data_IF_662219146245
#
_entry.id   IF_662219146245
#
_cell.length_a   1.000
_cell.length_b   1.000
_cell.length_c   1.000
_cell.angle_alpha   90.00
_cell.angle_beta   90.00
_cell.angle_gamma   90.00
#
_symmetry.space_group_name_H-M   'P 1'
#
loop_
_entity.id
_entity.type
_entity.pdbx_description
1 polymer ?
#
# COMPACT_ATOMS: atom_id res chain seq x y z
N UNK A 1 -29.02 84.36 11.70
CA UNK A 1 -27.75 83.80 11.09
C UNK A 1 -27.80 82.23 12.11
N UNK A 2 -27.51 81.36 10.81
CA UNK A 2 -27.54 79.81 11.51
C UNK A 2 -26.39 79.68 10.86
N UNK A 3 -25.26 78.71 11.72
CA UNK A 3 -24.61 77.83 11.63
C UNK A 3 -24.54 76.35 11.45
N UNK A 4 -24.20 76.01 9.85
CA UNK A 4 -24.53 74.61 9.45
C UNK A 4 -22.89 74.49 10.05
N UNK A 5 -23.35 72.74 10.84
CA UNK A 5 -21.75 72.32 11.19
C UNK A 5 -21.42 71.53 9.91
N UNK A 6 -20.38 71.43 9.72
CA UNK A 6 -19.43 70.93 8.71
C UNK A 6 -19.12 69.34 8.76
N UNK A 7 -19.81 68.52 8.02
CA UNK A 7 -20.12 67.22 7.52
C UNK A 7 -18.58 66.67 7.28
N UNK A 8 -17.76 66.74 7.76
CA UNK A 8 -16.21 66.34 7.92
C UNK A 8 -15.47 65.21 8.42
N UNK A 9 -16.46 64.47 9.40
CA UNK A 9 -15.78 63.34 10.07
C UNK A 9 -16.43 61.67 9.66
N UNK A 10 -17.40 61.76 8.93
CA UNK A 10 -18.12 60.37 8.47
C UNK A 10 -17.39 59.72 7.78
N UNK A 11 -16.73 60.41 7.07
CA UNK A 11 -15.51 59.09 5.89
C UNK A 11 -14.01 58.90 6.32
N UNK A 12 -13.57 59.24 7.00
CA UNK A 12 -12.44 58.47 8.05
C UNK A 12 -12.57 57.35 8.68
N UNK A 13 -14.06 57.36 9.34
CA UNK A 13 -13.78 55.85 10.49
C UNK A 13 -14.65 55.08 9.68
N UNK A 14 -15.31 55.07 8.26
CA UNK A 14 -15.72 54.06 7.54
C UNK A 14 -14.22 53.62 7.07
N UNK A 15 -12.99 54.19 6.46
CA UNK A 15 -12.25 53.59 5.87
C UNK A 15 -11.47 52.82 6.37
N UNK A 16 -11.46 52.85 8.22
CA UNK A 16 -10.43 51.99 8.90
C UNK A 16 -11.14 51.06 9.27
N UNK A 17 -12.35 50.97 9.63
CA UNK A 17 -13.46 49.40 9.65
C UNK A 17 -13.51 48.69 8.88
N UNK A 18 -13.15 49.27 7.50
CA UNK A 18 -12.92 48.44 6.43
C UNK A 18 -11.51 47.57 6.30
N UNK A 19 -10.69 48.63 6.30
CA UNK A 19 -9.46 48.13 6.32
C UNK A 19 -9.25 46.67 7.79
N UNK A 20 -10.08 46.92 9.24
CA UNK A 20 -9.45 46.20 9.66
C UNK A 20 -10.35 45.09 9.32
N UNK A 21 -11.95 44.82 9.10
CA UNK A 21 -12.30 43.48 8.36
C UNK A 21 -11.41 42.80 7.32
N UNK A 22 -11.01 43.50 6.23
CA UNK A 22 -10.28 42.69 5.62
C UNK A 22 -9.04 42.15 6.01
N UNK A 23 -7.97 42.89 6.80
CA UNK A 23 -6.92 42.15 7.62
C UNK A 23 -7.04 40.54 8.45
N UNK A 24 -8.55 40.83 8.84
CA UNK A 24 -9.21 39.54 9.77
C UNK A 24 -9.31 38.22 8.57
N UNK A 25 -9.97 39.02 7.73
CA UNK A 25 -9.99 37.63 6.33
C UNK A 25 -9.00 37.17 5.92
N UNK A 26 -7.73 37.86 5.80
CA UNK A 26 -6.39 37.54 5.27
C UNK A 26 -5.88 36.17 6.54
N UNK A 27 -6.49 36.53 7.57
CA UNK A 27 -5.33 36.02 8.80
C UNK A 27 -6.43 34.49 8.82
N UNK A 28 -7.62 34.15 8.09
CA UNK A 28 -8.41 32.82 8.43
C UNK A 28 -7.91 31.89 7.03
N UNK A 29 -7.62 32.42 6.10
CA UNK A 29 -6.98 31.72 4.64
C UNK A 29 -6.10 30.94 4.88
N UNK A 30 -5.35 30.46 6.03
CA UNK A 30 -4.27 29.13 5.84
C UNK A 30 -4.27 28.40 7.18
N UNK A 31 -5.08 27.69 7.07
CA UNK A 31 -5.19 26.52 7.59
C UNK A 31 -4.79 25.20 6.17
N UNK A 32 -3.53 25.19 6.08
CA UNK A 32 -2.52 24.48 5.60
C UNK A 32 -2.68 23.32 6.01
N UNK A 33 -3.69 22.10 5.65
CA UNK A 33 -3.68 20.88 5.80
C UNK A 33 -2.44 20.48 6.09
N UNK A 34 -1.60 20.28 6.81
CA UNK A 34 -0.32 19.93 7.24
C UNK A 34 -0.53 18.43 6.85
N UNK A 35 0.23 17.89 5.73
CA UNK A 35 0.08 16.51 5.32
C UNK A 35 0.69 15.90 6.54
N UNK A 36 0.09 14.30 6.75
CA UNK A 36 0.33 13.78 8.06
C UNK A 36 1.78 13.40 7.99
N UNK A 37 2.38 13.64 9.20
CA UNK A 37 3.86 13.30 9.43
C UNK A 37 4.11 12.33 9.34
N UNK A 38 5.22 11.95 8.23
CA UNK A 38 5.64 10.52 8.25
C UNK A 38 5.95 9.96 9.53
N UNK A 39 6.47 10.04 11.11
CA UNK A 39 6.15 8.88 11.91
C UNK A 39 5.05 9.05 12.28
N UNK A 40 3.78 10.11 11.85
CA UNK A 40 2.62 9.73 12.19
C UNK A 40 1.67 8.46 11.28
N UNK A 41 2.33 8.72 10.22
CA UNK A 41 1.50 7.60 9.13
C UNK A 41 2.20 6.38 9.89
N UNK A 42 3.50 6.03 9.64
CA UNK A 42 4.11 4.71 10.63
C UNK A 42 3.52 4.24 11.35
N UNK A 43 3.50 5.22 12.09
CA UNK A 43 2.62 4.48 13.96
C UNK A 43 1.17 4.05 13.31
N UNK A 44 0.55 4.92 12.77
CA UNK A 44 -0.91 4.38 12.32
C UNK A 44 -0.72 2.99 11.43
N UNK A 45 -0.28 2.61 10.19
CA UNK A 45 0.17 1.85 10.00
C UNK A 45 0.35 0.85 9.90
N UNK A 46 1.31 0.11 10.99
CA UNK A 46 2.02 -0.83 11.50
C UNK A 46 0.86 -2.16 11.88
N UNK A 47 -0.15 -1.48 12.63
CA UNK A 47 -1.20 -2.53 13.26
C UNK A 47 -1.49 -2.77 11.94
N UNK A 48 -1.66 -2.51 10.84
CA UNK A 48 -2.46 -2.97 9.75
C UNK A 48 -1.52 -3.45 8.94
N UNK A 49 -0.26 -3.95 8.90
CA UNK A 49 0.58 -4.64 7.95
C UNK A 49 1.64 -5.76 8.18
N UNK A 50 1.06 -7.16 7.84
CA UNK A 50 0.85 -8.32 8.67
C UNK A 50 1.81 -9.35 7.56
N UNK A 51 2.76 -10.23 7.98
CA UNK A 51 3.05 -11.17 7.79
C UNK A 51 2.74 -12.26 7.34
N UNK A 52 2.92 -12.56 6.07
CA UNK A 52 2.13 -13.71 5.86
C UNK A 52 2.94 -14.52 5.44
N UNK A 53 2.43 -15.76 5.64
CA UNK A 53 3.42 -17.36 5.36
C UNK A 53 2.40 -18.48 5.41
N UNK A 54 3.26 -19.74 5.40
CA UNK A 54 2.80 -20.92 5.99
C UNK A 54 3.01 -21.44 7.34
N UNK A 55 2.13 -22.26 8.03
CA UNK A 55 2.67 -23.10 9.40
C UNK A 55 2.30 -24.75 8.60
N UNK A 56 3.09 -25.34 8.88
CA UNK A 56 2.85 -26.87 9.15
C UNK A 56 3.52 -27.02 10.98
N UNK A 57 2.86 -28.08 11.60
CA UNK A 57 3.19 -28.60 12.93
C UNK A 57 3.98 -29.20 13.37
N UNK A 58 4.66 -29.49 12.44
CA UNK A 58 5.80 -30.57 12.31
C UNK A 58 7.22 -30.14 11.66
N UNK A 59 6.97 -28.79 10.96
CA UNK A 59 8.32 -27.90 10.89
C UNK A 59 8.89 -27.43 11.94
N UNK A 60 10.32 -27.30 11.80
CA UNK A 60 11.22 -26.25 12.64
C UNK A 60 11.70 -25.24 11.75
N UNK A 61 11.62 -23.43 11.80
CA UNK A 61 10.19 -23.46 12.92
C UNK A 61 8.59 -23.69 11.76
N UNK A 62 7.67 -24.05 12.84
CA UNK A 62 6.66 -24.47 12.71
C UNK A 62 5.74 -23.09 11.31
N UNK A 63 6.09 -21.85 11.66
CA UNK A 63 5.94 -20.72 10.79
C UNK A 63 6.78 -20.17 9.70
N UNK A 64 6.62 -20.71 8.40
CA UNK A 64 7.71 -20.17 7.33
C UNK A 64 7.27 -19.17 6.84
N UNK A 65 7.84 -17.80 7.05
CA UNK A 65 7.44 -16.59 5.90
C UNK A 65 7.73 -16.19 4.73
N UNK A 66 6.92 -15.85 4.24
CA UNK A 66 6.92 -15.66 2.75
C UNK A 66 7.07 -14.44 1.98
N UNK A 67 6.04 -13.55 2.88
CA UNK A 67 6.00 -11.94 2.15
C UNK A 67 5.04 -11.35 3.12
N UNK A 68 5.01 -9.95 3.09
CA UNK A 68 4.46 -9.06 3.45
C UNK A 68 2.77 -9.19 2.95
N UNK A 69 2.03 -8.67 4.60
CA UNK A 69 0.65 -8.17 3.38
C UNK A 69 -0.31 -7.31 4.41
N UNK A 70 -1.09 -6.74 4.04
CA UNK A 70 -1.36 -5.28 4.77
C UNK A 70 -2.90 -5.89 4.82
N UNK A 71 -4.04 -5.12 5.90
CA UNK A 71 -5.55 -5.57 6.46
C UNK A 71 -6.26 -4.21 5.55
N UNK A 72 -7.38 -4.11 5.02
CA UNK A 72 -8.06 -3.68 4.13
C UNK A 72 -9.48 -3.45 5.04
N UNK A 73 -10.41 -1.99 4.57
CA UNK A 73 -11.85 -2.69 4.81
C UNK A 73 -12.48 -2.58 5.80
N UNK A 74 -12.71 -4.16 6.11
CA UNK A 74 -13.81 -4.17 7.69
C UNK A 74 -12.37 -4.75 8.74
N UNK A 75 -11.40 -4.59 8.10
CA UNK A 75 -10.52 -5.38 9.32
C UNK A 75 -10.16 -6.98 9.38
N UNK A 76 -11.00 -7.57 8.24
CA UNK A 76 -10.87 -8.83 8.20
C UNK A 76 -10.38 -9.66 6.93
N UNK A 77 -9.97 -8.32 5.84
CA UNK A 77 -9.51 -8.12 4.83
C UNK A 77 -8.26 -7.84 4.92
N UNK A 78 -7.44 -9.12 4.31
CA UNK A 78 -5.74 -8.95 4.29
C UNK A 78 -5.75 -9.18 2.38
N UNK A 79 -4.47 -8.23 1.83
CA UNK A 79 -4.03 -7.82 0.40
C UNK A 79 -2.73 -8.73 0.78
N UNK A 80 -2.18 -9.07 -0.22
CA UNK A 80 -0.95 -9.44 -0.53
C UNK A 80 -0.68 -9.86 -1.71
N UNK A 81 0.82 -10.58 -2.32
CA UNK A 81 0.72 -11.00 -3.58
C UNK A 81 0.34 -12.25 -3.62
N UNK A 82 0.15 -12.50 -5.29
CA UNK A 82 -0.17 -14.24 -5.50
C UNK A 82 0.74 -15.29 -5.23
N UNK A 83 2.15 -14.60 -5.63
CA UNK A 83 3.07 -15.39 -4.86
C UNK A 83 3.95 -15.77 -3.78
N UNK A 84 3.06 -15.09 -3.14
CA UNK A 84 3.66 -15.09 -1.23
C UNK A 84 2.14 -16.10 -0.82
N UNK A 85 1.78 -16.84 -1.65
CA UNK A 85 0.80 -17.91 -1.68
C UNK A 85 1.58 -19.17 -1.94
N UNK A 86 1.48 -20.54 -1.14
CA UNK A 86 1.94 -21.87 -2.03
C UNK A 86 1.11 -22.16 -3.57
N UNK A 87 2.16 -22.62 -4.26
CA UNK A 87 1.81 -22.64 -5.96
C UNK A 87 0.86 -24.22 -5.50
N UNK A 88 -0.78 -24.12 -6.19
CA UNK A 88 -1.31 -24.91 -6.50
C UNK A 88 -0.84 -25.94 -7.10
N UNK A 89 0.02 -25.71 -8.25
CA UNK A 89 0.70 -26.62 -8.66
C UNK A 89 1.59 -27.85 -8.03
N UNK A 90 1.45 -27.11 -7.03
CA UNK A 90 2.48 -28.43 -6.38
C UNK A 90 1.46 -29.14 -5.13
N UNK A 91 2.28 -30.34 -5.19
CA UNK A 91 1.86 -31.25 -4.31
C UNK A 91 1.58 -30.68 -3.01
N UNK A 92 0.35 -30.85 -2.53
CA UNK A 92 -0.31 -30.36 -1.19
C UNK A 92 0.64 -31.46 -0.09
N UNK A 93 1.47 -30.67 0.85
CA UNK A 93 2.67 -31.02 1.65
C UNK A 93 2.08 -31.05 3.04
N UNK A 94 0.64 -30.44 3.04
CA UNK A 94 0.14 -29.95 4.51
C UNK A 94 0.27 -28.81 5.21
N UNK A 95 1.06 -28.30 4.51
CA UNK A 95 0.99 -26.53 4.79
C UNK A 95 -0.32 -25.65 4.85
N UNK A 96 -0.48 -25.05 5.50
CA UNK A 96 -1.55 -23.75 5.38
C UNK A 96 -1.62 -22.22 5.41
N UNK A 97 -2.14 -21.51 4.74
CA UNK A 97 -1.48 -20.37 4.84
C UNK A 97 -2.21 -19.85 6.77
N UNK A 98 -0.90 -19.09 6.99
CA UNK A 98 -1.29 -18.22 8.50
C UNK A 98 -0.81 -16.86 8.08
N UNK A 99 -1.90 -15.99 8.72
CA UNK A 99 -1.29 -14.58 8.96
C UNK A 99 -0.97 -13.97 10.22
N UNK A 100 0.41 -13.77 10.42
CA UNK A 100 0.64 -12.97 11.69
C UNK A 100 0.10 -11.50 11.63
N UNK A 101 -1.15 -10.97 13.14
CA UNK A 101 -1.42 -9.79 13.34
C UNK A 101 -0.80 -8.87 14.47
N UNK A 102 0.00 -7.91 14.28
CA UNK A 102 0.99 -7.17 15.41
C UNK A 102 0.09 -6.66 16.38
N UNK A 103 0.55 -7.33 17.81
CA UNK A 103 -0.12 -6.81 19.15
C UNK A 103 0.59 -5.88 19.65
N UNK A 104 1.72 -5.16 19.17
CA UNK A 104 2.42 -4.03 19.80
C UNK A 104 4.28 -4.48 20.16
N UNK A 105 5.32 -3.75 20.41
CA UNK A 105 6.40 -4.48 20.38
C UNK A 105 6.78 -5.53 19.56
N UNK A 106 7.41 -6.05 20.54
CA UNK A 106 8.05 -7.46 19.49
C UNK A 106 6.91 -8.53 19.37
N UNK A 107 5.43 -7.98 20.00
CA UNK A 107 4.51 -9.57 19.69
C UNK A 107 3.51 -9.52 18.71
N UNK A 108 3.25 -11.06 18.26
CA UNK A 108 2.27 -11.63 16.74
C UNK A 108 1.82 -12.50 17.66
N UNK A 109 0.36 -12.10 16.92
CA UNK A 109 -0.67 -13.29 16.56
C UNK A 109 -1.01 -14.34 15.75
N UNK A 110 -0.52 -15.51 16.03
CA UNK A 110 -0.99 -16.36 14.66
C UNK A 110 -2.65 -16.27 14.41
N UNK A 111 -2.99 -15.95 13.22
CA UNK A 111 -4.59 -15.90 12.91
C UNK A 111 -4.41 -17.03 11.56
N UNK A 112 -5.33 -17.94 11.58
CA UNK A 112 -6.44 -18.87 10.43
C UNK A 112 -6.68 -18.01 9.47
N UNK A 113 -6.41 -17.90 8.49
CA UNK A 113 -7.38 -17.45 7.16
C UNK A 113 -7.50 -18.53 5.97
N UNK A 114 -8.98 -17.80 5.15
CA UNK A 114 -9.11 -18.25 4.19
C UNK A 114 -8.75 -17.52 3.15
N UNK A 115 -8.79 -18.51 1.94
CA UNK A 115 -8.15 -17.56 1.07
C UNK A 115 -9.30 -17.22 -0.05
N UNK A 116 -9.46 -15.91 -0.21
CA UNK A 116 -10.40 -15.54 -0.62
C UNK A 116 -10.58 -15.51 -2.26
N UNK A 117 -9.50 -14.91 -3.14
CA UNK A 117 -9.27 -15.01 -4.43
C UNK A 117 -8.25 -14.41 -4.27
N UNK A 118 -7.19 -15.23 -5.52
CA UNK A 118 -6.45 -15.31 -6.01
C UNK A 118 -6.40 -15.02 -7.69
N UNK A 119 -5.87 -13.62 -8.01
CA UNK A 119 -5.34 -12.98 -9.50
C UNK A 119 -3.92 -13.16 -10.14
N UNK A 120 -3.85 -14.42 -10.21
CA UNK A 120 -1.65 -14.42 -10.49
C UNK A 120 -1.83 -13.79 -11.56
N UNK A 121 -2.78 -13.92 -12.34
CA UNK A 121 -2.52 -12.83 -13.57
C UNK A 121 -1.82 -11.17 -13.96
N UNK A 122 -2.60 -10.53 -12.63
CA UNK A 122 -1.92 -9.05 -11.35
C UNK A 122 -1.30 -9.62 -10.77
N UNK A 123 -0.89 -10.84 -10.35
CA UNK A 123 -0.18 -11.55 -8.80
C UNK A 123 -0.66 -10.39 -7.65
N UNK A 124 -1.89 -10.74 -7.70
CA UNK A 124 -2.44 -10.57 -6.37
C UNK A 124 -3.40 -11.40 -5.60
N UNK A 125 -3.30 -11.26 -4.20
CA UNK A 125 -4.47 -12.18 -3.56
C UNK A 125 -5.42 -11.41 -2.43
N UNK A 126 -5.94 -11.75 -1.75
CA UNK A 126 -7.08 -11.57 -1.13
C UNK A 126 -7.40 -12.74 -0.01
N UNK A 127 -7.16 -12.62 1.58
CA UNK A 127 -7.21 -13.66 2.25
C UNK A 127 -8.13 -12.84 3.09
N UNK A 128 -9.33 -13.40 4.00
CA UNK A 128 -9.67 -13.29 5.18
C UNK A 128 -9.19 -13.96 6.42
N UNK A 129 -9.13 -13.05 7.42
CA UNK A 129 -9.01 -13.36 8.85
C UNK A 129 -9.69 -14.25 9.40
N UNK A 130 -9.55 -15.48 9.80
CA UNK A 130 -10.79 -16.13 10.19
C UNK A 130 -10.64 -16.10 12.21
N UNK A 131 -12.24 -15.99 12.97
CA UNK A 131 -11.65 -15.42 14.16
C UNK A 131 -10.84 -14.38 14.89
N UNK A 132 -11.01 -13.94 15.91
CA UNK A 132 -10.61 -13.11 16.54
C UNK A 132 -11.51 -11.55 16.13
N UNK A 133 -10.78 -10.60 16.78
CA UNK A 133 -11.22 -9.19 16.73
C UNK A 133 -10.55 -8.40 15.09
N UNK A 134 -11.45 -7.69 14.36
CA UNK A 134 -11.08 -6.69 13.39
C UNK A 134 -9.57 -5.96 13.61
N UNK A 135 -8.87 -5.87 12.89
CA UNK A 135 -7.80 -5.48 12.92
C UNK A 135 -7.73 -4.40 12.21
N UNK A 136 -7.09 -2.98 12.69
CA UNK A 136 -6.82 -1.31 11.77
C UNK A 136 -6.66 -1.99 10.42
N UNK A 137 -7.33 -1.31 9.63
CA UNK A 137 -7.85 -1.20 7.98
C UNK A 137 -6.90 0.13 7.46
N UNK A 138 -6.20 -0.21 6.40
CA UNK A 138 -5.55 0.72 5.58
C UNK A 138 -6.48 1.14 4.55
N UNK A 139 -6.94 2.96 4.93
CA UNK A 139 -7.72 3.55 3.41
C UNK A 139 -6.69 3.20 1.62
N UNK A 140 -7.38 2.72 1.06
CA UNK A 140 -7.14 2.66 -0.43
C UNK A 140 -7.15 3.76 -1.14
N UNK A 141 -6.87 4.18 -1.78
CA UNK A 141 -6.97 5.72 -2.42
C UNK A 141 -8.15 5.29 -3.75
N UNK A 142 -9.01 5.81 -3.82
CA UNK A 142 -10.03 5.78 -4.62
C UNK A 142 -10.02 7.03 -5.86
N UNK A 143 -8.95 7.55 -5.94
CA UNK A 143 -8.96 8.52 -6.89
C UNK A 143 -7.87 8.03 -8.12
N UNK A 144 -7.26 8.96 -8.78
CA UNK A 144 -6.40 8.38 -9.84
C UNK A 144 -5.24 8.45 -9.00
N UNK A 145 -4.11 7.52 -10.20
CA UNK A 145 -2.97 7.17 -9.51
C UNK A 145 -2.21 8.53 -9.16
N UNK A 146 -1.45 8.40 -8.36
CA UNK A 146 0.05 9.39 -8.10
C UNK A 146 0.21 10.02 -9.39
N UNK A 147 1.20 10.93 -9.37
CA UNK A 147 1.66 11.77 -10.52
C UNK A 147 3.20 11.14 -10.52
N UNK A 148 4.07 11.07 -11.84
CA UNK A 148 5.29 10.69 -12.07
C UNK A 148 5.92 11.90 -10.70
N UNK A 149 7.00 11.50 -10.25
CA UNK A 149 7.80 12.26 -9.03
C UNK A 149 6.89 12.71 -7.80
N UNK A 150 5.72 12.07 -7.56
CA UNK A 150 5.23 11.84 -6.27
C UNK A 150 6.20 10.95 -5.19
N UNK A 151 6.01 11.69 -4.06
CA UNK A 151 6.80 11.10 -3.04
C UNK A 151 6.03 9.96 -2.28
N UNK A 152 6.34 8.53 -2.32
CA UNK A 152 5.89 7.79 -1.74
C UNK A 152 7.11 6.91 -0.72
N UNK A 153 6.01 6.21 0.34
CA UNK A 153 6.48 5.25 1.70
C UNK A 153 5.84 4.29 1.10
N UNK A 154 6.85 2.72 1.27
CA UNK A 154 6.27 1.94 1.64
C UNK A 154 6.79 1.06 2.78
N UNK A 155 5.93 -0.29 3.68
CA UNK A 155 6.21 -0.83 3.78
C UNK A 155 6.09 -2.26 3.90
N UNK A 156 7.19 -3.15 5.20
CA UNK A 156 6.98 -4.50 4.88
C UNK A 156 8.31 -5.01 6.05
N UNK A 157 8.61 -6.52 5.57
CA UNK A 157 9.47 -7.16 6.18
C UNK A 157 10.61 -7.23 5.62
N UNK A 158 11.53 -6.68 5.02
CA UNK A 158 12.98 -6.83 4.38
C UNK A 158 13.67 -8.24 4.84
N UNK A 159 13.73 -9.09 4.42
CA UNK A 159 14.69 -10.12 4.45
C UNK A 159 14.10 -11.23 5.68
N UNK A 160 12.78 -11.51 5.75
CA UNK A 160 12.27 -11.99 6.80
C UNK A 160 12.72 -11.92 8.43
N UNK A 161 13.05 -13.75 8.69
CA UNK A 161 13.06 -13.49 10.17
C UNK A 161 14.59 -13.43 10.13
N UNK A 162 15.42 -12.89 9.21
CA UNK A 162 16.87 -12.72 10.00
C UNK A 162 16.98 -11.49 10.87
N UNK A 163 16.22 -10.61 10.66
CA UNK A 163 16.69 -9.21 11.18
C UNK A 163 15.61 -9.07 12.66
N UNK A 164 14.32 -10.54 12.62
CA UNK A 164 13.32 -10.56 13.37
C UNK A 164 12.57 -9.75 12.46
N UNK A 165 11.45 -10.07 13.12
CA UNK A 165 9.86 -9.37 12.23
C UNK A 165 9.29 -8.02 12.67
N UNK A 166 10.63 -7.22 12.26
CA UNK A 166 10.63 -5.69 12.48
C UNK A 166 9.84 -4.92 11.28
N UNK A 167 8.64 -4.25 11.67
CA UNK A 167 8.34 -3.82 10.16
C UNK A 167 9.33 -2.51 9.71
N UNK A 168 9.66 -2.74 8.63
CA UNK A 168 10.57 -1.58 7.98
C UNK A 168 9.94 -0.26 6.91
N UNK A 169 10.24 0.92 7.07
CA UNK A 169 9.70 1.80 6.15
C UNK A 169 10.75 1.93 5.51
N UNK A 170 10.34 2.38 3.97
CA UNK A 170 11.22 3.34 2.95
C UNK A 170 10.35 3.94 2.15
N UNK A 171 11.36 5.18 1.88
CA UNK A 171 11.26 6.17 1.18
C UNK A 171 11.13 5.92 -0.07
N UNK A 172 10.61 6.20 -1.59
CA UNK A 172 10.11 6.04 -2.80
C UNK A 172 9.97 7.31 -3.08
N UNK A 173 10.11 7.12 -4.65
CA UNK A 173 10.35 8.48 -5.54
C UNK A 173 8.85 7.57 -6.67
N UNK A 174 7.71 8.15 -7.24
CA UNK A 174 7.24 7.36 -7.88
C UNK A 174 7.99 7.48 -9.53
N UNK A 175 9.10 7.15 -10.08
CA UNK A 175 10.00 7.84 -11.10
C UNK A 175 9.39 7.64 -12.27
N UNK A 176 7.78 6.12 -12.56
CA UNK A 176 7.46 6.46 -14.08
C UNK A 176 6.22 5.12 -13.26
N UNK A 177 4.94 5.10 -14.52
CA UNK A 177 4.25 4.73 -14.50
C UNK A 177 4.24 4.27 -16.20
N UNK A 178 4.53 2.80 -16.39
CA UNK A 178 4.57 1.88 -17.30
C UNK A 178 3.61 0.58 -17.73
N UNK A 179 3.56 0.44 -18.81
CA UNK A 179 2.86 -0.92 -19.01
C UNK A 179 3.68 -2.23 -19.07
N UNK A 180 3.48 -3.15 -17.79
CA UNK A 180 4.04 -4.43 -18.28
C UNK A 180 3.35 -5.20 -19.25
N UNK A 181 4.09 -6.22 -19.85
CA UNK A 181 3.78 -7.44 -20.42
C UNK A 181 4.39 -8.29 -19.53
N UNK A 182 3.31 -9.08 -18.98
CA UNK A 182 4.09 -10.31 -18.60
C UNK A 182 4.45 -11.27 -18.80
N UNK A 183 5.76 -11.99 -18.69
CA UNK A 183 6.49 -12.85 -19.76
C UNK A 183 5.63 -14.03 -19.77
N UNK A 184 4.58 -14.60 -20.54
CA UNK A 184 4.42 -15.43 -20.78
C UNK A 184 5.62 -16.66 -20.53
N UNK A 185 5.13 -17.31 -19.64
CA UNK A 185 6.36 -19.05 -18.97
C UNK A 185 6.89 -19.66 -20.39
N UNK A 186 7.68 -19.73 -21.35
CA UNK A 186 8.09 -20.29 -22.19
C UNK A 186 7.38 -21.51 -22.65
N UNK A 187 6.80 -21.88 -23.41
CA UNK A 187 6.23 -23.65 -23.59
C UNK A 187 4.36 -23.75 -23.56
N UNK A 188 4.20 -22.62 -22.62
CA UNK A 188 2.58 -23.47 -22.64
C UNK A 188 1.67 -22.84 -23.63
N UNK A 189 1.08 -23.37 -24.56
CA UNK A 189 0.14 -22.69 -25.22
C UNK A 189 -0.79 -21.83 -25.18
N UNK A 190 -1.14 -20.66 -25.81
CA UNK A 190 -1.42 -19.89 -25.53
C UNK A 190 -2.83 -20.02 -24.81
N UNK A 191 -3.53 -20.05 -23.26
CA UNK A 191 -4.68 -20.51 -22.91
C UNK A 191 -5.35 -18.89 -23.33
N UNK A 192 -7.07 -19.60 -23.62
CA UNK A 192 -8.07 -18.81 -23.67
C UNK A 192 -7.93 -17.19 -22.97
N UNK A 193 -7.46 -17.35 -21.89
CA UNK A 193 -6.73 -16.45 -20.38
C UNK A 193 -5.75 -15.39 -21.10
N UNK A 194 -4.21 -16.12 -21.32
CA UNK A 194 -3.47 -15.55 -21.92
C UNK A 194 -4.30 -14.45 -23.32
N UNK A 195 -4.50 -14.92 -24.08
CA UNK A 195 -5.09 -14.22 -25.12
C UNK A 195 -6.33 -13.32 -24.75
N UNK A 196 -6.84 -13.00 -23.61
CA UNK A 196 -7.69 -11.94 -23.15
C UNK A 196 -6.91 -10.93 -22.69
N UNK A 197 -5.55 -11.28 -22.05
CA UNK A 197 -5.26 -10.56 -21.41
C UNK A 197 -4.05 -9.69 -22.18
N UNK A 198 -3.70 -10.28 -23.52
CA UNK A 198 -3.54 -9.76 -24.65
C UNK A 198 -4.26 -8.87 -25.09
N UNK A 199 -5.60 -8.94 -25.32
CA UNK A 199 -6.17 -7.94 -26.01
C UNK A 199 -6.45 -6.69 -24.90
N UNK A 200 -6.65 -7.25 -23.45
CA UNK A 200 -7.20 -6.10 -22.59
C UNK A 200 -5.89 -4.94 -22.33
N UNK A 201 -4.46 -5.03 -23.11
CA UNK A 201 -3.67 -4.40 -23.17
C UNK A 201 -2.24 -4.60 -21.99
N UNK A 202 -1.37 -3.62 -22.06
CA UNK A 202 -0.53 -3.59 -21.03
C UNK A 202 -0.88 -3.43 -19.13
N UNK A 203 -0.99 -4.05 -18.73
CA UNK A 203 -1.21 -3.55 -17.12
C UNK A 203 -0.22 -2.53 -16.74
N UNK A 204 -0.98 -1.43 -16.43
CA UNK A 204 0.30 -0.57 -15.84
C UNK A 204 0.58 -0.55 -14.01
N UNK A 205 1.98 -0.58 -14.14
CA UNK A 205 2.89 -0.77 -12.95
C UNK A 205 3.40 0.18 -12.49
N UNK A 206 3.61 0.29 -11.31
CA UNK A 206 4.68 1.75 -10.93
C UNK A 206 5.99 1.12 -10.99
N UNK A 207 6.96 1.84 -11.02
CA UNK A 207 8.18 1.85 -11.21
C UNK A 207 8.66 2.82 -9.78
N UNK A 208 9.57 2.72 -9.04
CA UNK A 208 9.83 3.42 -7.91
C UNK A 208 11.46 3.06 -8.12
N UNK A 209 12.08 4.68 -7.58
CA UNK A 209 13.11 4.69 -7.23
C UNK A 209 13.41 5.05 -5.71
N UNK A 210 13.66 3.30 -5.38
CA UNK A 210 13.74 2.83 -4.09
C UNK A 210 14.17 1.72 -4.11
N UNK A 211 14.81 1.20 -3.07
CA UNK A 211 15.34 -0.38 -3.11
C UNK A 211 14.33 -1.22 -2.27
N UNK A 212 13.72 -2.15 -2.51
CA UNK A 212 12.80 -3.08 -1.48
C UNK A 212 13.58 -4.25 -1.88
N UNK A 213 13.79 -5.73 -0.58
CA UNK A 213 14.49 -6.69 -0.42
C UNK A 213 13.37 -7.88 -0.50
N UNK A 214 13.59 -8.97 -0.81
CA UNK A 214 13.18 -10.03 -0.58
C UNK A 214 12.04 -10.05 1.10
N UNK A 215 10.61 -10.32 0.92
CA UNK A 215 10.01 -9.86 1.90
C UNK A 215 8.97 -8.79 2.10
N UNK A 216 9.36 -7.75 1.50
CA UNK A 216 8.42 -6.62 1.12
C UNK A 216 7.18 -6.54 -0.01
N UNK A 217 7.56 -7.89 -0.77
CA UNK A 217 6.47 -8.07 -1.77
C UNK A 217 5.11 -8.65 -0.74
N UNK A 218 3.91 -7.91 -1.57
CA UNK A 218 2.80 -7.67 -0.58
C UNK A 218 2.91 -6.74 -0.07
N UNK A 219 3.43 -5.72 0.08
CA UNK A 219 3.62 -4.98 1.30
C UNK A 219 3.03 -3.56 0.93
N UNK A 220 2.21 -2.65 1.58
CA UNK A 220 1.48 -1.74 0.99
C UNK A 220 2.22 -0.42 0.37
N UNK A 221 2.32 0.28 -0.80
CA UNK A 221 2.52 1.81 -0.94
C UNK A 221 2.15 3.01 -0.80
N UNK A 222 2.22 3.93 0.44
CA UNK A 222 1.40 4.97 0.72
C UNK A 222 1.45 6.12 -0.52
N UNK A 223 1.05 7.01 -0.90
CA UNK A 223 1.19 8.17 -0.72
C UNK A 223 1.45 9.27 0.13
N UNK A 224 2.90 9.33 0.83
CA UNK A 224 3.28 10.20 1.61
C UNK A 224 2.67 11.49 2.09
N UNK A 225 1.68 12.23 0.89
CA UNK A 225 1.25 13.04 1.22
C UNK A 225 -0.27 13.03 2.46
N UNK A 226 -1.40 11.87 1.93
CA UNK A 226 -1.93 11.42 1.94
C UNK A 226 -2.15 10.24 3.60
N UNK A 227 -1.35 9.42 3.14
CA UNK A 227 -1.32 8.25 4.02
C UNK A 227 -2.35 6.92 3.00
N UNK A 228 -3.18 7.67 2.15
CA UNK A 228 -3.61 6.43 1.65
C UNK A 228 -2.83 5.46 0.52
N UNK A 229 -3.29 4.14 0.70
CA UNK A 229 -2.34 3.19 -0.02
C UNK A 229 -3.08 3.24 -1.35
N UNK A 230 -1.77 3.47 -2.48
CA UNK A 230 -1.82 3.82 -3.73
C UNK A 230 -1.21 2.62 -4.55
N UNK A 231 -0.55 1.64 -3.98
CA UNK A 231 -0.29 0.38 -4.73
C UNK A 231 0.15 -1.05 -3.62
N UNK A 232 0.75 -1.57 -4.46
CA UNK A 232 1.09 -2.81 -3.70
C UNK A 232 3.05 -3.19 -4.25
N UNK A 233 3.56 -3.25 -3.18
CA UNK A 233 5.09 -4.27 -4.14
C UNK A 233 5.15 -4.85 -4.42
N UNK A 234 5.71 -5.46 -5.31
CA UNK A 234 6.11 -6.41 -6.36
C UNK A 234 7.46 -6.56 -6.41
N UNK A 235 8.36 -7.85 -5.88
CA UNK A 235 9.04 -8.10 -6.23
C UNK A 235 9.70 -9.05 -7.38
N UNK A 236 8.65 -9.62 -7.41
CA UNK A 236 8.62 -10.91 -8.95
C UNK A 236 8.92 -9.93 -10.25
N UNK A 237 8.31 -8.74 -10.44
CA UNK A 237 8.32 -8.08 -11.44
C UNK A 237 10.21 -7.39 -11.75
N UNK A 238 10.67 -7.48 -10.77
CA UNK A 238 12.52 -7.24 -10.50
C UNK A 238 13.05 -8.33 -11.13
N UNK A 239 14.00 -8.31 -12.51
CA UNK A 239 13.77 -10.01 -12.97
C UNK A 239 15.15 -10.00 -12.26
N UNK A 240 15.31 -11.21 -11.64
CA UNK A 240 16.08 -11.92 -11.18
C UNK A 240 16.28 -12.98 -10.52
N UNK A 241 17.37 -13.37 -9.88
CA UNK A 241 17.46 -14.66 -8.87
C UNK A 241 17.22 -14.06 -7.91
N UNK A 242 16.55 -14.50 -6.58
CA UNK A 242 16.73 -13.82 -5.04
C UNK A 242 17.54 -13.63 -4.46
N UNK A 243 18.98 -14.17 -5.25
CA UNK A 243 20.45 -14.10 -4.76
C UNK A 243 21.01 -12.91 -5.78
N UNK A 244 20.47 -12.51 -7.04
CA UNK A 244 20.93 -11.46 -7.51
C UNK A 244 20.49 -9.92 -7.18
N UNK A 245 19.39 -10.21 -6.90
CA UNK A 245 18.56 -8.89 -6.14
C UNK A 245 19.44 -8.86 -4.62
N UNK A 246 19.86 -9.31 -3.88
CA UNK A 246 20.72 -9.29 -2.72
C UNK A 246 21.96 -8.72 -3.04
N UNK A 247 22.62 -9.32 -4.04
CA UNK A 247 24.02 -9.02 -4.36
C UNK A 247 24.16 -7.73 -4.95
N UNK A 248 23.03 -7.32 -5.83
CA UNK A 248 23.28 -6.35 -6.67
C UNK A 248 21.75 -5.88 -6.72
N UNK A 249 21.15 -4.25 -5.99
CA UNK A 249 20.48 -3.83 -5.52
C UNK A 249 20.18 -2.81 -7.03
N UNK A 250 19.64 -2.89 -7.63
CA UNK A 250 19.35 -2.15 -8.70
C UNK A 250 18.77 -0.56 -8.91
N UNK A 251 18.57 -0.40 -7.44
CA UNK A 251 17.95 1.03 -7.24
C UNK A 251 16.48 1.36 -7.66
N UNK A 252 15.86 0.12 -8.06
CA UNK A 252 14.74 -0.10 -8.76
C UNK A 252 13.75 -0.90 -8.38
N UNK A 253 12.34 -0.28 -7.74
CA UNK A 253 11.38 -1.35 -7.07
C UNK A 253 10.24 -1.24 -7.78
N UNK A 254 9.32 -2.53 -8.34
CA UNK A 254 8.01 -2.35 -8.86
C UNK A 254 6.84 -2.24 -7.57
N UNK A 255 5.82 -1.29 -7.81
CA UNK A 255 4.74 -2.08 -7.07
C UNK A 255 2.94 -1.48 -8.37
N UNK A 256 2.34 -2.77 -8.12
CA UNK A 256 1.11 -2.67 -8.44
C UNK A 256 -0.02 -1.85 -8.28
N UNK A 257 -0.69 -0.87 -9.14
CA UNK A 257 -1.59 0.38 -8.52
C UNK A 257 -2.57 -0.57 -7.65
N UNK A 258 -3.16 0.18 -7.05
CA UNK A 258 -4.21 -0.09 -6.14
C UNK A 258 -5.73 -0.09 -7.13
N UNK A 259 -5.53 -0.02 -8.07
CA UNK A 259 -6.67 0.37 -8.95
C UNK A 259 -7.03 -1.14 -9.30
N UNK A 260 -5.80 -2.05 -9.59
CA UNK A 260 -5.69 -3.72 -10.10
C UNK A 260 -6.71 -4.41 -8.86
N UNK A 261 -6.59 -3.72 -7.28
CA UNK A 261 -6.97 -4.50 -6.28
C UNK A 261 -8.55 -3.98 -5.97
N UNK A 262 -9.47 -3.02 -6.32
CA UNK A 262 -10.62 -2.69 -6.75
C UNK A 262 -11.66 -3.99 -6.98
N UNK A 263 -11.45 -4.26 -7.87
CA UNK A 263 -12.23 -5.34 -8.90
C UNK A 263 -12.28 -6.53 -7.76
N UNK A 264 -10.96 -6.78 -7.16
CA UNK A 264 -11.08 -7.96 -6.31
C UNK A 264 -11.58 -7.71 -5.21
N UNK A 265 -11.75 -6.69 -4.73
CA UNK A 265 -12.60 -6.53 -3.46
C UNK A 265 -14.02 -5.86 -3.19
N UNK A 266 -14.55 -6.09 -4.52
CA UNK A 266 -15.80 -6.05 -5.15
C UNK A 266 -16.53 -7.82 -4.52
N UNK A 267 -16.06 -8.21 -4.88
CA UNK A 267 -16.43 -10.09 -5.07
C UNK A 267 -16.90 -10.27 -3.31
N UNK A 268 -16.31 -9.40 -2.52
CA UNK A 268 -16.49 -9.92 -0.82
C UNK A 268 -17.67 -9.96 -0.44
N UNK A 269 -18.21 -11.01 0.09
CA UNK A 269 -19.49 -10.93 0.52
C UNK A 269 -19.73 -10.49 1.62
N UNK A 270 -20.69 -9.18 1.59
CA UNK A 270 -20.93 -8.50 3.05
C UNK A 270 -21.18 -8.85 3.94
#
# INVERSE_FOLDING_TARGET
MRTEPDGRWSRRAGLMLAGALAGALALLGSVRAQGLGLPDLVERAKPSVVLVGTYRETDSPRFTFAGTGFVVGDGLTVVTNAHVLPDPSQPADGRVVQVHTWQGGREWQARAVRVHVVARERDLAVLRLEGGPPVPALTLAAGPPPREGSDLVFMGFPIGGALGFAHVTHRALLASITGLVLPQVRGQALSPRAIRALRDGPMDIFQLDAIAYPGNSGGPVFDARTGEVVGVINMVLARGTRESVLSQPTGITYALPVALLHPLLNDLPR
#
